data_IF_661018105379
#
_entry.id   IF_661018105379
#
_cell.length_a   1.000
_cell.length_b   1.000
_cell.length_c   1.000
_cell.angle_alpha   90.00
_cell.angle_beta   90.00
_cell.angle_gamma   90.00
#
_symmetry.space_group_name_H-M   'P 1'
#
loop_
_entity.id
_entity.type
_entity.pdbx_description
1 polymer ?
#
# COMPACT_ATOMS: atom_id res chain seq x y z
N UNK A 1 -3.23 11.96 4.46
CA UNK A 1 -2.48 12.34 3.56
C UNK A 1 -3.73 11.76 2.33
N UNK A 2 -3.95 12.64 1.90
CA UNK A 2 -5.09 12.49 0.60
C UNK A 2 -4.73 12.70 -0.79
N UNK A 3 -5.75 12.20 -1.83
CA UNK A 3 -5.68 12.51 -3.18
C UNK A 3 -4.27 11.86 -3.57
N UNK A 4 -3.70 10.18 -3.48
CA UNK A 4 -2.80 9.79 -4.04
C UNK A 4 -2.89 9.49 -5.28
N UNK A 5 -2.15 9.48 -5.98
CA UNK A 5 -2.39 8.03 -7.42
C UNK A 5 -1.29 7.57 -7.70
N UNK A 6 -0.93 6.19 -7.74
CA UNK A 6 0.17 5.67 -8.51
C UNK A 6 -0.55 5.36 -9.98
N UNK A 7 -0.08 5.58 -11.12
CA UNK A 7 -0.65 5.24 -12.02
C UNK A 7 -0.04 4.72 -13.38
N UNK A 8 -0.11 3.54 -14.09
CA UNK A 8 0.73 3.05 -15.47
C UNK A 8 1.93 2.53 -14.23
N UNK A 9 2.37 1.85 -13.55
CA UNK A 9 3.39 1.49 -13.05
C UNK A 9 4.19 0.48 -13.46
N UNK A 10 5.32 -0.06 -13.48
CA UNK A 10 6.01 -1.26 -14.05
C UNK A 10 6.53 -1.80 -12.73
N UNK A 11 6.37 -3.02 -12.10
CA UNK A 11 7.37 -3.57 -11.27
C UNK A 11 8.25 -4.42 -11.64
N UNK A 12 9.99 -4.40 -11.01
CA UNK A 12 10.34 -5.61 -11.87
C UNK A 12 11.07 -6.03 -10.20
N UNK A 13 11.01 -7.10 -9.84
CA UNK A 13 11.90 -7.76 -8.68
C UNK A 13 11.33 -7.20 -7.40
N UNK A 14 10.24 -6.60 -7.19
CA UNK A 14 10.21 -6.42 -5.81
C UNK A 14 9.33 -7.51 -4.67
N UNK A 15 9.55 -7.18 -3.43
CA UNK A 15 8.98 -8.27 -2.89
C UNK A 15 7.39 -8.51 -2.58
N UNK A 16 7.09 -6.79 -2.64
CA UNK A 16 5.48 -6.34 -2.04
C UNK A 16 5.08 -5.39 -3.71
N UNK A 17 4.11 -6.01 -4.28
CA UNK A 17 3.09 -4.93 -4.94
C UNK A 17 2.71 -3.67 -4.40
N UNK A 18 2.19 -3.67 -3.99
CA UNK A 18 1.08 -2.67 -3.12
C UNK A 18 1.43 -3.01 -1.42
N UNK A 19 2.04 -1.79 -0.82
CA UNK A 19 2.18 -2.08 0.58
C UNK A 19 1.79 -0.91 1.20
N UNK A 20 0.92 -0.56 2.21
CA UNK A 20 0.37 0.27 3.11
C UNK A 20 0.28 -0.02 4.46
N UNK A 21 1.04 0.80 5.20
CA UNK A 21 1.20 0.25 6.46
C UNK A 21 0.91 1.70 7.67
N UNK A 22 0.33 1.47 8.59
CA UNK A 22 0.27 2.68 9.46
C UNK A 22 0.69 2.15 11.24
N UNK A 23 1.72 1.64 10.99
CA UNK A 23 1.82 0.44 12.62
C UNK A 23 3.70 1.19 12.41
N UNK A 24 4.21 2.14 11.35
CA UNK A 24 5.47 2.68 11.15
C UNK A 24 5.33 3.65 12.75
N UNK A 25 6.81 3.41 13.43
CA UNK A 25 6.75 4.11 14.75
C UNK A 25 8.50 4.52 14.61
N UNK A 26 8.72 5.25 14.42
CA UNK A 26 10.07 6.36 14.27
C UNK A 26 11.11 6.23 15.41
N UNK A 27 10.32 6.09 16.99
CA UNK A 27 10.98 5.60 18.05
C UNK A 27 11.53 4.02 18.08
N UNK A 28 10.91 3.46 17.54
CA UNK A 28 11.15 1.88 17.16
C UNK A 28 12.21 1.48 15.91
N UNK A 29 12.30 2.84 15.41
CA UNK A 29 12.77 2.80 13.54
C UNK A 29 12.32 1.86 12.73
N UNK A 30 10.99 1.36 12.67
CA UNK A 30 10.85 0.26 11.96
C UNK A 30 8.77 0.31 12.11
N UNK A 31 8.31 -0.98 11.47
CA UNK A 31 6.75 -1.48 11.58
C UNK A 31 6.70 -2.13 13.13
N UNK A 32 5.67 -2.00 13.28
CA UNK A 32 5.33 -2.32 14.71
C UNK A 32 4.45 -3.33 14.52
N UNK A 33 3.86 -4.00 13.50
CA UNK A 33 2.48 -4.83 13.66
C UNK A 33 1.43 -4.33 13.80
N UNK A 34 1.43 -3.16 14.51
CA UNK A 34 -0.13 -2.73 15.60
C UNK A 34 -0.32 -1.23 14.91
N UNK A 35 -0.80 -1.28 14.20
CA UNK A 35 -1.87 -0.10 13.12
C UNK A 35 -2.61 0.84 14.02
N UNK A 36 -2.03 1.17 14.72
CA UNK A 36 -2.35 2.36 15.69
C UNK A 36 -2.55 3.80 15.48
N UNK A 37 -1.52 4.33 14.49
CA UNK A 37 -1.85 5.48 13.70
C UNK A 37 -2.92 6.19 13.64
N UNK A 38 -3.61 7.55 14.17
CA UNK A 38 -4.83 8.16 13.93
C UNK A 38 -4.28 8.92 13.10
N UNK A 39 -3.50 9.13 11.99
CA UNK A 39 -3.29 9.58 10.52
C UNK A 39 -4.66 9.11 9.45
N UNK A 40 -5.39 10.14 9.00
CA UNK A 40 -6.04 9.80 8.02
C UNK A 40 -5.56 9.76 6.71
N UNK A 41 -5.72 8.25 5.69
CA UNK A 41 -5.37 8.32 4.51
C UNK A 41 -6.49 8.11 3.25
N UNK A 42 -6.87 8.66 2.75
CA UNK A 42 -7.99 8.94 2.36
C UNK A 42 -7.89 8.98 0.65
N UNK A 43 -8.29 8.79 -0.12
CA UNK A 43 -8.78 8.83 -1.71
C UNK A 43 -6.87 8.54 -2.35
N UNK A 44 -6.96 6.81 -2.20
CA UNK A 44 -5.85 6.63 -3.11
C UNK A 44 -6.05 5.75 -3.99
N UNK A 45 -5.57 6.33 -5.34
CA UNK A 45 -5.86 5.44 -6.29
C UNK A 45 -4.33 4.97 -6.58
N UNK A 46 -4.48 3.22 -6.88
CA UNK A 46 -3.60 2.57 -7.89
C UNK A 46 -3.98 1.99 -9.06
N UNK A 47 -3.52 2.31 -10.12
CA UNK A 47 -3.96 2.35 -11.85
C UNK A 47 -3.11 1.42 -12.34
N UNK A 48 -3.57 0.56 -13.36
CA UNK A 48 -2.59 0.18 -14.45
C UNK A 48 -1.44 -0.80 -14.23
N UNK A 49 -1.60 -0.98 -13.08
CA UNK A 49 0.04 -1.32 -12.32
C UNK A 49 0.04 -3.05 -12.72
N UNK A 50 1.72 -3.06 -13.45
CA UNK A 50 1.78 -4.51 -14.08
C UNK A 50 3.42 -4.67 -13.43
N UNK A 51 3.56 -5.93 -14.38
CA UNK A 51 5.27 -6.66 -14.18
C UNK A 51 4.98 -8.04 -12.95
N UNK A 52 5.65 -7.83 -12.04
CA UNK A 52 6.14 -9.24 -11.15
C UNK A 52 6.47 -8.71 -9.46
N UNK A 53 5.99 -9.54 -9.02
CA UNK A 53 6.16 -9.37 -7.40
C UNK A 53 6.11 -10.78 -6.63
N UNK A 54 7.18 -10.92 -5.56
CA UNK A 54 6.62 -11.83 -4.59
C UNK A 54 5.37 -12.17 -4.23
N UNK A 55 4.25 -10.98 -3.29
CA UNK A 55 3.34 -10.68 -3.08
C UNK A 55 2.77 -9.35 -3.28
N UNK A 56 1.19 -9.73 -3.68
CA UNK A 56 0.52 -8.62 -4.79
C UNK A 56 0.10 -7.88 -3.22
N UNK A 57 -0.04 -8.34 -1.84
CA UNK A 57 -0.12 -6.88 -0.81
C UNK A 57 0.60 -6.92 0.40
N UNK A 58 0.64 -6.23 0.83
CA UNK A 58 1.10 -6.12 2.50
C UNK A 58 0.76 -4.76 3.17
N UNK A 59 -1.06 -5.26 3.70
CA UNK A 59 -1.74 -4.00 4.20
C UNK A 59 -1.70 -4.02 5.42
N UNK A 60 -1.17 -3.33 6.36
CA UNK A 60 -1.90 -2.94 7.28
C UNK A 60 -1.64 -1.63 8.48
N UNK A 61 -2.98 -1.77 7.88
CA UNK A 61 -3.58 -0.30 8.06
C UNK A 61 -5.03 0.03 9.26
N UNK A 62 -4.88 0.77 9.67
CA UNK A 62 -5.70 1.13 11.30
C UNK A 62 -7.19 1.48 10.38
N UNK A 63 -8.18 0.47 9.91
CA UNK A 63 -9.23 0.41 9.50
C UNK A 63 -10.40 1.97 9.92
N UNK A 64 -9.93 2.66 11.05
CA UNK A 64 -10.81 3.65 11.45
C UNK A 64 -10.36 5.36 11.08
N UNK A 65 -9.16 4.76 9.83
CA UNK A 65 -8.50 6.34 9.58
C UNK A 65 -7.70 5.86 8.34
N UNK A 66 -8.82 4.88 7.13
CA UNK A 66 -8.50 4.71 5.66
C UNK A 66 -10.16 4.33 4.98
N UNK A 67 -9.86 5.07 4.35
CA UNK A 67 -10.94 5.42 3.27
C UNK A 67 -10.69 5.28 1.79
N UNK A 68 -11.96 4.80 0.82
CA UNK A 68 -12.00 5.37 -0.30
C UNK A 68 -10.47 5.13 -1.14
N UNK A 69 -9.68 3.91 -1.12
CA UNK A 69 -8.77 3.56 -2.04
C UNK A 69 -9.61 2.67 -2.79
N UNK A 70 -9.15 2.87 -4.07
CA UNK A 70 -9.68 2.35 -5.78
C UNK A 70 -8.46 1.79 -6.31
N UNK A 71 -8.13 0.37 -6.26
CA UNK A 71 -7.29 -0.80 -7.06
C UNK A 71 -7.64 -1.26 -8.73
N UNK A 72 -7.56 -0.80 -9.54
CA UNK A 72 -8.04 -1.12 -10.81
C UNK A 72 -6.70 -1.18 -11.76
N UNK A 73 -7.00 -2.42 -12.17
CA UNK A 73 -6.52 -2.87 -13.96
C UNK A 73 -4.34 -3.26 -12.87
N UNK A 74 -4.79 -4.05 -12.15
CA UNK A 74 -3.85 -4.78 -11.43
C UNK A 74 -3.39 -5.93 -12.04
N UNK A 75 -2.12 -6.16 -13.01
CA UNK A 75 -2.01 -6.99 -13.47
C UNK A 75 -0.29 -7.49 -13.43
N UNK A 76 -0.72 -7.85 -12.10
CA UNK A 76 1.11 -8.50 -11.41
C UNK A 76 0.95 -10.06 -11.07
N UNK A 77 2.27 -10.40 -11.66
CA UNK A 77 2.26 -11.55 -11.56
C UNK A 77 3.01 -11.76 -10.44
N UNK A 78 2.02 -12.38 -9.11
CA UNK A 78 2.46 -12.48 -7.90
C UNK A 78 2.82 -14.01 -7.72
N UNK A 79 4.36 -14.39 -7.30
CA UNK A 79 4.74 -15.81 -6.88
C UNK A 79 5.89 -15.77 -5.65
#
# INVERSE_FOLDING_TARGET
VSDVKYVQNTLSNVKNAIVMHSDYSKSKGGYTGSPTSAVAIESVTISGLKGSATNLYDIVANPKTVSDWSFSGIEVSAS
#
